data_IF_763123019163
#
_entry.id   IF_763123019163
#
_cell.length_a   1.000
_cell.length_b   1.000
_cell.length_c   1.000
_cell.angle_alpha   90.00
_cell.angle_beta   90.00
_cell.angle_gamma   90.00
#
_symmetry.space_group_name_H-M   'P 1'
#
loop_
_entity.id
_entity.type
_entity.pdbx_description
1 polymer ?
#
# COMPACT_ATOMS: atom_id res chain seq x y z
N UNK A 1 12.01 -8.57 -4.95
CA UNK A 1 11.81 -7.62 -4.30
C UNK A 1 10.28 -7.33 -3.70
N UNK A 2 10.48 -6.59 -2.26
CA UNK A 2 9.33 -6.93 -1.15
C UNK A 2 8.42 -5.52 -1.88
N UNK A 3 7.39 -5.56 -1.23
CA UNK A 3 6.15 -4.47 -1.26
C UNK A 3 5.44 -4.10 0.19
N UNK A 4 5.16 -2.90 -0.26
CA UNK A 4 4.35 -2.14 1.12
C UNK A 4 3.15 -2.85 1.05
N UNK A 5 3.09 -3.27 2.48
CA UNK A 5 2.08 -3.45 2.77
C UNK A 5 1.39 -3.45 3.84
N UNK A 6 0.57 -3.46 4.76
CA UNK A 6 -0.54 -2.91 5.71
C UNK A 6 -0.76 -4.48 6.11
N UNK A 7 -0.34 -4.67 7.77
CA UNK A 7 -0.84 -6.16 8.24
C UNK A 7 -2.30 -5.82 8.35
N UNK A 8 -2.96 -6.34 8.38
CA UNK A 8 -4.89 -6.85 8.46
C UNK A 8 -4.82 -6.56 9.96
N UNK A 9 -3.98 -6.88 10.88
CA UNK A 9 -4.45 -6.84 12.43
C UNK A 9 -4.41 -5.49 12.69
N UNK A 10 -5.66 -4.60 13.78
CA UNK A 10 -5.90 -3.51 14.18
C UNK A 10 -4.42 -2.81 14.72
N UNK A 11 -3.84 -3.56 15.29
CA UNK A 11 -2.30 -3.78 16.68
C UNK A 11 -1.55 -3.31 15.57
N UNK A 12 -1.30 -4.16 14.03
CA UNK A 12 0.14 -4.38 13.21
C UNK A 12 -0.41 -3.38 12.30
N UNK A 13 -1.38 -2.66 11.72
CA UNK A 13 -1.51 -1.93 10.59
C UNK A 13 -0.84 -0.79 10.33
N UNK A 14 -0.23 -0.14 10.72
CA UNK A 14 0.90 0.73 10.79
C UNK A 14 2.14 0.22 10.93
N UNK A 15 2.18 -1.04 11.08
CA UNK A 15 3.71 -1.73 11.06
C UNK A 15 3.31 -2.56 9.09
N UNK A 16 4.12 -1.77 9.41
CA UNK A 16 4.59 -1.84 7.58
C UNK A 16 5.53 -2.84 7.70
N UNK A 17 5.50 -3.98 6.83
CA UNK A 17 5.78 -5.67 6.71
C UNK A 17 6.64 -5.15 5.10
N UNK A 18 8.01 -5.72 5.30
CA UNK A 18 8.47 -6.49 4.11
C UNK A 18 8.05 -7.98 3.84
N UNK A 19 6.18 -7.99 3.46
CA UNK A 19 6.04 -9.54 3.05
C UNK A 19 6.59 -10.04 2.17
N UNK A 20 6.73 -11.26 2.31
CA UNK A 20 7.58 -12.65 1.62
C UNK A 20 6.55 -12.30 0.71
N UNK A 21 6.59 -12.26 -0.22
CA UNK A 21 6.19 -12.79 -1.74
C UNK A 21 5.09 -12.61 -1.71
N UNK A 22 4.10 -11.36 -2.75
CA UNK A 22 4.11 -11.34 -3.81
C UNK A 22 3.19 -10.15 -4.22
N UNK A 23 3.09 -9.62 -5.44
CA UNK A 23 2.41 -8.57 -6.06
C UNK A 23 1.21 -8.83 -6.73
N UNK A 24 -0.24 -8.40 -6.39
CA UNK A 24 -1.11 -8.04 -6.84
C UNK A 24 -0.89 -7.54 -8.66
N UNK A 25 -1.74 -8.42 -9.30
CA UNK A 25 -1.90 -7.91 -11.26
C UNK A 25 -2.09 -6.31 -11.01
N UNK A 26 -2.83 -5.88 -10.61
CA UNK A 26 -3.14 -4.46 -10.74
C UNK A 26 -1.96 -3.48 -10.46
N UNK A 27 -1.20 -3.79 -9.65
CA UNK A 27 0.10 -2.33 -9.77
C UNK A 27 0.81 -2.51 -10.71
N UNK A 28 1.11 -3.99 -11.53
CA UNK A 28 1.87 -3.82 -12.59
C UNK A 28 1.45 -3.52 -14.00
N UNK A 29 0.07 -4.22 -14.26
CA UNK A 29 -0.83 -3.05 -14.91
C UNK A 29 -0.68 -1.93 -15.21
N UNK A 30 -0.86 -1.21 -14.21
CA UNK A 30 -0.73 -0.37 -13.65
C UNK A 30 0.98 1.14 -14.05
N UNK A 31 1.91 -0.15 -13.48
CA UNK A 31 3.59 0.16 -13.79
C UNK A 31 4.14 -0.03 -15.17
N UNK A 32 3.27 -0.46 -16.17
CA UNK A 32 3.82 -1.30 -17.61
C UNK A 32 4.49 -2.13 -17.68
N UNK A 33 3.96 -3.16 -16.72
CA UNK A 33 5.04 -4.33 -16.24
C UNK A 33 4.13 -5.76 -17.14
N UNK A 34 4.57 -6.52 -18.17
CA UNK A 34 3.34 -7.46 -18.55
C UNK A 34 3.22 -8.72 -17.34
N UNK A 35 2.58 -9.07 -16.94
CA UNK A 35 2.39 -10.23 -15.88
C UNK A 35 3.17 -11.79 -16.36
N UNK A 36 3.58 -11.82 -17.20
CA UNK A 36 4.58 -13.23 -17.55
C UNK A 36 5.88 -12.15 -17.57
N UNK A 37 5.67 -11.36 -17.82
CA UNK A 37 7.60 -10.86 -17.91
C UNK A 37 7.97 -10.39 -16.14
N UNK A 38 7.21 -10.11 -15.83
CA UNK A 38 7.14 -9.55 -13.87
C UNK A 38 8.42 -10.81 -13.41
N UNK A 39 8.34 -11.89 -13.58
CA UNK A 39 9.26 -12.98 -13.03
C UNK A 39 10.12 -13.13 -13.41
N UNK A 40 10.63 -12.91 -14.51
CA UNK A 40 11.48 -12.94 -15.02
C UNK A 40 13.09 -11.64 -14.65
N UNK A 41 12.02 -10.85 -14.40
CA UNK A 41 13.02 -9.55 -13.70
C UNK A 41 13.28 -9.59 -12.18
N UNK A 42 12.27 -10.76 -11.83
CA UNK A 42 12.42 -11.11 -10.14
C UNK A 42 11.46 -10.76 -9.42
N UNK A 43 10.66 -10.15 -10.08
CA UNK A 43 9.12 -9.66 -9.80
C UNK A 43 8.12 -10.48 -9.13
N UNK A 44 8.10 -11.08 -7.92
CA UNK A 44 7.14 -11.97 -7.91
C UNK A 44 5.31 -11.74 -8.01
N UNK A 45 5.05 -12.66 -8.78
CA UNK A 45 3.28 -12.31 -8.78
C UNK A 45 2.19 -13.08 -8.09
N UNK A 46 1.48 -12.39 -7.43
CA UNK A 46 0.38 -12.49 -7.00
C UNK A 46 -0.93 -12.47 -7.63
N UNK A 47 -1.77 -13.57 -7.81
CA UNK A 47 -3.19 -13.30 -8.27
C UNK A 47 -4.18 -13.33 -7.11
N UNK A 48 -4.10 -13.68 -6.07
CA UNK A 48 -5.46 -13.64 -5.16
C UNK A 48 -5.57 -11.91 -4.54
N UNK A 49 -4.27 -11.50 -4.22
CA UNK A 49 -3.98 -10.19 -3.36
C UNK A 49 -4.68 -9.08 -4.03
N UNK A 50 -5.97 -8.36 -3.65
CA UNK A 50 -6.83 -7.08 -4.03
C UNK A 50 -6.33 -6.17 -2.47
N UNK A 51 -6.54 -4.84 -3.93
CA UNK A 51 -6.31 -3.66 -2.76
C UNK A 51 -7.56 -2.71 -2.50
N UNK A 52 -7.62 -2.90 -1.52
CA UNK A 52 -8.77 -1.50 -1.06
C UNK A 52 -8.45 -0.40 -0.55
N UNK A 53 -7.56 0.14 -0.84
CA UNK A 53 -6.91 1.28 -0.76
C UNK A 53 -6.05 2.23 -1.77
N UNK A 54 -6.14 3.20 -2.26
CA UNK A 54 -5.47 4.10 -3.56
C UNK A 54 -4.16 4.51 -2.70
N UNK A 55 -4.07 5.06 -2.05
CA UNK A 55 -2.74 5.72 -1.51
C UNK A 55 -1.81 4.33 -1.46
N UNK A 56 -2.04 3.47 -0.56
CA UNK A 56 -1.31 2.17 -1.22
C UNK A 56 -0.99 1.71 -2.56
N UNK A 57 -1.74 1.92 -3.00
CA UNK A 57 -1.63 1.08 -4.80
C UNK A 57 -0.50 2.62 -5.55
N UNK A 58 -0.70 3.68 -5.27
CA UNK A 58 0.07 4.47 -6.04
C UNK A 58 1.74 4.37 -5.62
N UNK A 59 1.68 4.28 -3.83
CA UNK A 59 3.05 3.85 -3.66
C UNK A 59 3.70 2.60 -4.41
N UNK A 60 2.64 2.14 -4.22
CA UNK A 60 3.52 0.42 -4.99
C UNK A 60 3.51 0.44 -6.64
N UNK A 61 3.33 1.36 -7.29
CA UNK A 61 3.24 1.58 -8.44
C UNK A 61 4.50 2.10 -8.77
N UNK A 62 4.77 3.77 -8.07
CA UNK A 62 5.97 4.53 -8.07
C UNK A 62 7.07 3.10 -7.67
N UNK A 63 6.98 2.76 -6.53
CA UNK A 63 7.85 2.01 -5.96
C UNK A 63 8.50 0.89 -7.25
N UNK A 64 7.67 0.29 -8.22
CA UNK A 64 7.61 -0.63 -9.12
C UNK A 64 8.26 -0.06 -10.37
N UNK A 65 7.62 1.27 -10.85
CA UNK A 65 8.52 2.24 -11.66
C UNK A 65 10.17 2.76 -11.36
N UNK A 66 10.07 2.97 -9.80
CA UNK A 66 11.61 3.15 -9.55
C UNK A 66 12.41 2.07 -9.30
N UNK A 67 12.24 0.75 -9.31
CA UNK A 67 12.69 -0.32 -9.46
C UNK A 67 13.14 -0.87 -11.09
N UNK A 68 12.45 -0.54 -11.76
CA UNK A 68 12.48 -0.84 -13.59
C UNK A 68 13.33 0.27 -13.95
N UNK A 69 13.17 1.97 -13.47
CA UNK A 69 14.13 2.57 -13.49
C UNK A 69 15.92 2.60 -13.09
N UNK A 70 16.41 1.42 -12.15
CA UNK A 70 17.45 0.78 -11.80
C UNK A 70 17.58 0.04 -12.24
N UNK A 71 17.01 -1.09 -12.78
CA UNK A 71 17.22 -2.24 -12.82
C UNK A 71 18.12 -2.75 -14.59
N UNK A 72 18.96 -2.66 -14.17
CA UNK A 72 20.03 -3.05 -15.59
C UNK A 72 19.59 -4.41 -15.82
N UNK A 73 19.79 -5.15 -17.47
CA UNK A 73 19.21 -6.21 -17.77
C UNK A 73 20.44 -6.57 -18.72
N UNK A 74 20.98 -7.48 -18.55
CA UNK A 74 21.90 -8.03 -19.44
C UNK A 74 20.98 -8.62 -20.28
N UNK A 75 21.70 -8.30 -21.78
CA UNK A 75 21.66 -9.54 -22.78
C UNK A 75 21.52 -10.61 -22.73
N UNK A 76 20.81 -11.82 -22.90
CA UNK A 76 20.72 -13.37 -22.64
C UNK A 76 22.29 -13.68 -24.14
N UNK A 77 22.10 -13.16 -24.98
CA UNK A 77 23.77 -13.35 -25.88
C UNK A 77 23.83 -12.60 -26.22
N UNK A 78 25.28 -11.66 -26.07
CA UNK A 78 25.35 -10.80 -25.98
C UNK A 78 26.24 -10.09 -27.39
N UNK A 79 25.99 -10.63 -28.52
CA UNK A 79 25.59 -9.97 -29.81
C UNK A 79 23.99 -9.80 -29.90
N UNK A 80 23.16 -10.33 -29.56
CA UNK A 80 21.98 -10.30 -29.94
C UNK A 80 20.96 -9.38 -28.84
N UNK A 81 21.16 -7.65 -29.17
CA UNK A 81 20.17 -6.67 -28.12
C UNK A 81 18.62 -7.22 -28.58
N UNK A 82 18.21 -7.07 -27.59
CA UNK A 82 16.48 -7.43 -27.88
C UNK A 82 15.91 -5.75 -26.72
N UNK A 83 14.49 -5.62 -27.30
CA UNK A 83 13.80 -4.62 -26.69
C UNK A 83 14.07 -4.96 -25.30
N UNK A 84 14.19 -4.17 -24.75
CA UNK A 84 14.32 -4.04 -22.81
C UNK A 84 16.20 -4.39 -22.35
N UNK A 85 16.99 -4.99 -23.11
CA UNK A 85 18.34 -4.62 -22.86
C UNK A 85 19.07 -3.37 -22.71
N UNK A 86 19.75 -3.10 -20.96
CA UNK A 86 20.26 -2.03 -20.78
C UNK A 86 21.75 -1.86 -22.08
N UNK A 87 21.73 -0.50 -22.45
CA UNK A 87 22.94 0.11 -23.32
C UNK A 87 23.81 -0.47 -22.35
N UNK A 88 25.55 -0.62 -23.24
CA UNK A 88 26.57 -1.17 -23.39
C UNK A 88 27.53 -0.37 -21.91
N UNK A 89 27.40 0.55 -21.77
CA UNK A 89 27.72 1.53 -20.89
C UNK A 89 27.56 1.73 -19.95
N UNK A 90 25.79 1.29 -19.57
CA UNK A 90 25.53 0.57 -17.99
C UNK A 90 25.82 -0.56 -17.59
N UNK A 91 26.22 -1.85 -18.59
CA UNK A 91 26.47 -2.64 -18.24
C UNK A 91 28.07 -3.13 -18.11
N UNK A 92 28.68 -2.38 -18.05
CA UNK A 92 30.42 -1.69 -17.93
C UNK A 92 30.28 -1.36 -16.19
N UNK A 93 29.40 -0.80 -16.00
CA UNK A 93 29.17 0.28 -14.77
C UNK A 93 28.09 -0.77 -13.87
N UNK A 94 27.97 -1.57 -14.20
CA UNK A 94 26.92 -2.48 -13.46
C UNK A 94 27.90 -3.56 -11.74
N UNK A 95 27.61 -2.63 -11.12
CA UNK A 95 27.66 -3.32 -9.69
C UNK A 95 26.88 -4.21 -8.97
N UNK A 96 27.09 -5.29 -8.10
CA UNK A 96 26.10 -5.85 -7.40
C UNK A 96 25.79 -5.11 -6.09
N UNK A 97 24.64 -4.92 -6.10
CA UNK A 97 24.64 -4.09 -4.44
C UNK A 97 24.55 -5.45 -3.54
N UNK A 98 25.14 -5.05 -2.20
CA UNK A 98 25.08 -6.31 -1.27
C UNK A 98 23.84 -5.58 -0.36
N UNK A 99 23.13 -6.18 0.18
CA UNK A 99 22.00 -5.77 0.62
C UNK A 99 20.50 -5.89 0.35
N UNK A 100 19.78 -5.32 1.25
CA UNK A 100 18.11 -5.45 0.97
C UNK A 100 17.74 -4.17 0.17
N UNK A 101 17.43 -4.39 -0.79
CA UNK A 101 16.95 -3.60 -2.20
C UNK A 101 15.68 -3.02 -2.01
N UNK A 102 15.72 -1.78 -1.63
CA UNK A 102 14.89 -0.61 -1.31
C UNK A 102 14.33 -0.74 -0.43
N UNK A 103 14.73 -0.62 0.99
CA UNK A 103 14.12 -0.90 1.97
C UNK A 103 12.67 0.23 2.01
N UNK A 104 12.25 -0.47 3.04
CA UNK A 104 10.72 0.26 3.32
C UNK A 104 11.32 0.65 4.64
N UNK A 105 11.06 2.22 4.20
CA UNK A 105 11.32 3.13 5.37
C UNK A 105 9.73 3.63 6.10
N UNK A 106 9.77 3.95 7.39
CA UNK A 106 8.37 4.49 7.85
C UNK A 106 9.07 5.40 7.80
N UNK A 107 7.98 6.71 7.31
CA UNK A 107 8.18 8.27 7.57
C UNK A 107 7.57 8.35 9.05
N UNK A 108 8.18 9.08 10.17
CA UNK A 108 7.70 9.40 11.06
C UNK A 108 6.97 10.74 10.75
N UNK A 109 5.73 11.38 10.58
CA UNK A 109 5.21 12.59 10.38
C UNK A 109 5.95 13.37 11.43
N UNK A 110 6.54 14.05 10.81
CA UNK A 110 6.85 15.17 12.25
C UNK A 110 5.62 16.04 12.80
N UNK A 111 5.51 15.86 14.05
CA UNK A 111 4.22 17.09 14.77
C UNK A 111 4.96 18.44 14.68
N UNK A 112 4.28 18.92 14.25
CA UNK A 112 4.67 20.57 14.68
C UNK A 112 3.75 20.39 15.51
N UNK A 113 4.57 21.89 16.70
CA UNK A 113 4.01 21.82 17.78
C UNK A 113 2.74 23.66 17.40
N UNK A 114 1.71 23.31 17.29
CA UNK A 114 0.77 23.97 17.23
C UNK A 114 -0.02 24.99 18.57
N UNK A 115 -0.16 26.04 18.84
CA UNK A 115 -0.77 26.39 19.88
C UNK A 115 -1.87 25.72 19.88
N UNK A 116 -2.22 25.81 21.38
CA UNK A 116 -3.86 24.92 21.86
C UNK A 116 -4.88 26.32 21.49
N UNK A 117 -5.81 25.95 20.96
CA UNK A 117 -6.62 26.69 19.98
C UNK A 117 -8.03 26.00 21.32
N UNK A 118 -9.20 27.05 21.57
CA UNK A 118 -10.08 27.34 22.78
C UNK A 118 -10.85 26.56 22.01
N UNK A 119 -10.94 25.87 21.07
CA UNK A 119 -11.76 24.87 20.45
C UNK A 119 -11.07 23.44 21.06
N UNK A 120 -9.89 23.42 21.21
CA UNK A 120 -8.93 21.96 21.19
C UNK A 120 -9.52 21.70 22.65
N UNK A 121 -9.27 22.91 23.50
CA UNK A 121 -9.62 22.78 25.24
C UNK A 121 -11.32 22.57 25.09
N UNK A 122 -12.45 23.23 24.71
CA UNK A 122 -13.54 22.88 25.16
C UNK A 122 -13.94 21.55 24.88
N UNK A 123 -13.16 20.75 23.35
CA UNK A 123 -13.34 19.34 23.14
C UNK A 123 -13.19 18.51 24.33
N UNK A 124 -13.96 17.85 24.21
CA UNK A 124 -14.22 16.49 25.79
C UNK A 124 -13.93 15.58 25.42
N UNK A 125 -13.10 15.15 24.86
CA UNK A 125 -12.30 14.01 23.96
C UNK A 125 -12.87 12.56 24.88
N UNK A 126 -12.76 12.69 26.18
CA UNK A 126 -12.92 11.56 26.70
C UNK A 126 -14.83 10.99 26.80
N UNK A 127 -15.97 12.00 26.62
CA UNK A 127 -17.03 11.69 26.22
C UNK A 127 -17.76 11.60 25.14
N UNK A 128 -16.60 12.35 24.07
CA UNK A 128 -17.17 11.71 22.74
C UNK A 128 -16.79 10.16 22.48
N UNK A 129 -15.58 9.52 22.60
CA UNK A 129 -15.22 8.19 22.85
C UNK A 129 -16.18 7.30 23.45
N UNK A 130 -16.92 7.41 24.36
CA UNK A 130 -17.85 7.04 25.13
C UNK A 130 -19.30 6.86 24.30
N UNK A 131 -19.86 8.20 23.95
CA UNK A 131 -20.55 8.29 22.96
C UNK A 131 -20.56 7.44 21.60
N UNK A 132 -19.21 7.77 21.12
CA UNK A 132 -18.80 6.47 19.71
C UNK A 132 -19.18 4.83 19.92
N UNK A 133 -18.73 4.47 21.19
CA UNK A 133 -19.06 3.53 21.38
C UNK A 133 -20.05 2.94 22.21
N UNK A 134 -21.00 4.33 22.78
CA UNK A 134 -22.27 3.42 22.50
C UNK A 134 -23.31 3.61 21.06
N UNK A 135 -22.91 4.55 20.41
CA UNK A 135 -23.41 4.91 19.15
C UNK A 135 -23.05 2.86 18.09
N UNK A 136 -21.79 2.71 18.33
CA UNK A 136 -21.86 1.77 17.45
C UNK A 136 -22.34 0.48 18.51
N UNK A 137 -22.43 0.34 19.65
CA UNK A 137 -23.23 -0.75 19.89
C UNK A 137 -24.81 -0.91 19.64
N UNK A 138 -25.31 0.64 19.66
CA UNK A 138 -26.62 0.18 19.51
C UNK A 138 -27.61 0.76 18.10
N UNK A 139 -26.27 0.50 17.07
CA UNK A 139 -26.26 0.78 15.44
C UNK A 139 -27.76 -0.44 15.36
N UNK A 140 -27.48 -1.67 15.18
CA UNK A 140 -28.59 -2.52 15.06
C UNK A 140 -29.74 -2.08 15.70
N UNK A 141 -30.04 -1.93 17.48
CA UNK A 141 -31.18 -1.68 17.83
C UNK A 141 -31.55 -0.55 17.75
N UNK A 142 -31.64 0.38 16.57
CA UNK A 142 -31.91 1.75 16.49
C UNK A 142 -32.56 1.87 15.47
N UNK A 143 -31.49 0.84 14.48
CA UNK A 143 -32.32 0.61 13.08
C UNK A 143 -33.17 -0.55 12.79
N UNK A 144 -33.17 -1.04 13.91
CA UNK A 144 -34.82 -1.96 14.14
C UNK A 144 -35.94 -1.11 14.53
N UNK A 145 -35.80 -0.51 15.77
CA UNK A 145 -36.58 0.20 15.64
C UNK A 145 -37.24 1.53 14.73
N UNK A 146 -35.91 2.01 14.28
CA UNK A 146 -36.74 2.90 12.96
C UNK A 146 -37.41 2.30 11.95
N UNK A 147 -37.31 0.89 11.24
CA UNK A 147 -37.92 0.13 10.54
C UNK A 147 -39.17 -0.42 10.99
N UNK A 148 -39.41 -0.36 12.72
CA UNK A 148 -40.48 -0.72 13.14
C UNK A 148 -41.75 0.65 13.78
N UNK A 149 -41.05 1.35 13.32
CA UNK A 149 -41.87 3.56 13.52
C UNK A 149 -42.41 3.08 12.25
N UNK A 150 -41.30 2.94 10.79
CA UNK A 150 -41.53 2.92 9.76
C UNK A 150 -42.61 2.08 9.47
N UNK A 151 -43.35 0.83 9.83
CA UNK A 151 -44.29 0.24 9.30
C UNK A 151 -45.70 0.31 9.89
N UNK A 152 -45.59 1.05 11.08
CA UNK A 152 -46.42 1.44 11.72
C UNK A 152 -47.14 2.66 11.39
N UNK A 153 -46.15 3.24 11.10
CA UNK A 153 -46.45 5.03 10.14
C UNK A 153 -47.20 4.44 9.05
N UNK A 154 -46.90 3.17 8.08
CA UNK A 154 -47.24 3.01 7.11
C UNK A 154 -48.80 1.99 6.80
N UNK A 155 -49.13 2.03 8.38
CA UNK A 155 -50.55 0.73 8.81
C UNK A 155 -51.65 1.97 9.16
#
# INVERSE_FOLDING_TARGET
MCHHFSCCFVCYHLNAACGVLYNSLCYKQAAGIPKKYAPTIGIAVDHRRRNSSLEGFQTNVQRLKTYKAKLVVFPRRTRKFKAGDSAPEELATATQVQGPYLPIVREKPTVELVKVTDEMKSFKAYDKLRIERTNARHVGVRAKRAAEAEKEEKK
#
